data_IF_904573276858
#
_entry.id   IF_904573276858
#
_cell.length_a   1.000
_cell.length_b   1.000
_cell.length_c   1.000
_cell.angle_alpha   90.00
_cell.angle_beta   90.00
_cell.angle_gamma   90.00
#
_symmetry.space_group_name_H-M   'P 1'
#
loop_
_entity.id
_entity.type
_entity.pdbx_description
1 polymer ?
#
# COMPACT_ATOMS: atom_id res chain seq x y z
N UNK A 1 17.79 -4.59 7.17
CA UNK A 1 20.02 -4.58 6.47
C UNK A 1 20.25 -3.46 6.92
N UNK A 2 21.62 -3.42 6.98
CA UNK A 2 22.59 -2.08 6.43
C UNK A 2 22.63 -1.72 5.24
N UNK A 3 22.90 -0.80 5.12
CA UNK A 3 23.43 -0.40 3.78
C UNK A 3 24.47 -1.11 3.29
N UNK A 4 25.67 -1.08 4.23
CA UNK A 4 26.92 -2.04 4.21
C UNK A 4 26.70 -3.54 3.78
N UNK A 5 25.46 -4.05 3.78
CA UNK A 5 25.04 -5.58 3.75
C UNK A 5 24.90 -5.94 2.39
N UNK A 6 24.22 -4.71 1.11
CA UNK A 6 24.12 -4.58 -0.01
C UNK A 6 24.38 -5.32 -0.71
N UNK A 7 24.11 -6.29 -1.23
CA UNK A 7 24.90 -7.44 -2.24
C UNK A 7 24.71 -6.46 -3.94
N UNK A 8 23.78 -5.75 -3.97
CA UNK A 8 23.65 -4.86 -5.39
C UNK A 8 23.10 -3.54 -4.54
N UNK A 9 23.62 -2.78 -5.57
CA UNK A 9 23.52 -0.78 -5.56
C UNK A 9 22.33 -0.18 -5.70
N UNK A 10 21.17 -1.07 -5.75
CA UNK A 10 20.01 -0.76 -5.67
C UNK A 10 19.14 -1.09 -4.41
N UNK A 11 18.25 -0.44 -3.71
CA UNK A 11 17.30 -0.67 -2.81
C UNK A 11 16.80 0.74 -2.32
N UNK A 12 15.56 0.33 -1.50
CA UNK A 12 14.95 1.05 -0.88
C UNK A 12 14.88 1.21 0.61
N UNK A 13 15.04 2.33 0.73
CA UNK A 13 14.80 3.16 2.48
C UNK A 13 13.63 3.21 3.08
N UNK A 14 13.32 2.45 4.03
CA UNK A 14 11.83 2.90 4.37
C UNK A 14 12.29 3.75 6.29
N UNK A 15 11.58 4.71 6.35
CA UNK A 15 12.13 5.81 7.48
C UNK A 15 10.90 4.69 8.01
N UNK A 16 11.56 4.62 9.23
CA UNK A 16 10.43 4.39 10.58
C UNK A 16 9.82 5.56 11.45
N UNK A 17 10.68 6.70 11.30
CA UNK A 17 9.96 8.06 12.05
C UNK A 17 9.39 7.75 11.19
N UNK A 18 9.07 8.74 10.11
CA UNK A 18 8.10 8.45 8.88
C UNK A 18 6.59 7.83 9.37
N UNK A 19 7.15 6.62 9.22
CA UNK A 19 6.04 5.46 8.94
C UNK A 19 5.33 5.54 10.88
N UNK A 20 5.87 5.88 11.96
CA UNK A 20 5.50 5.99 13.25
C UNK A 20 4.62 7.33 13.17
N UNK A 21 5.16 8.09 13.01
CA UNK A 21 4.32 9.90 12.77
C UNK A 21 3.04 9.66 12.22
N UNK A 22 3.03 9.02 10.86
CA UNK A 22 1.77 8.84 10.40
C UNK A 22 0.82 8.09 11.05
N UNK A 23 1.26 6.68 10.94
CA UNK A 23 0.81 5.44 12.35
C UNK A 23 -0.23 6.59 13.41
N UNK A 24 0.59 7.19 14.09
CA UNK A 24 -0.17 8.57 15.49
C UNK A 24 -1.28 8.92 14.94
N UNK A 25 -0.80 10.15 13.88
CA UNK A 25 -1.56 10.99 13.20
C UNK A 25 -3.13 10.15 13.01
N UNK A 26 -3.25 9.03 12.48
CA UNK A 26 -4.35 8.36 12.11
C UNK A 26 -4.87 7.79 13.40
N UNK A 27 -3.95 7.39 15.11
CA UNK A 27 -4.36 7.05 16.09
C UNK A 27 -5.11 8.30 16.74
N UNK A 28 -4.35 9.49 16.05
CA UNK A 28 -5.25 10.92 16.85
C UNK A 28 -6.49 11.44 16.24
N UNK A 29 -6.66 10.89 15.11
CA UNK A 29 -7.82 11.11 14.27
C UNK A 29 -9.58 10.02 15.87
N UNK A 30 -8.98 9.47 16.33
CA UNK A 30 -9.92 8.59 16.36
C UNK A 30 -9.96 8.96 18.38
N UNK A 31 -11.59 8.56 18.66
CA UNK A 31 -11.49 8.65 19.88
C UNK A 31 -10.95 7.29 20.79
N UNK A 32 -11.10 7.78 22.46
CA UNK A 32 -10.89 6.43 22.78
C UNK A 32 -11.37 5.16 22.92
N UNK A 33 -12.37 4.87 22.32
CA UNK A 33 -13.37 3.69 21.92
C UNK A 33 -13.29 3.08 20.38
N UNK A 34 -12.19 4.12 19.67
CA UNK A 34 -12.47 3.63 18.72
C UNK A 34 -10.84 2.66 18.19
N UNK A 35 -10.87 2.18 17.12
CA UNK A 35 -9.56 1.68 16.53
C UNK A 35 -8.80 1.70 15.46
N UNK A 36 -7.84 1.76 15.23
CA UNK A 36 -7.00 1.76 14.39
C UNK A 36 -6.63 0.83 13.23
N UNK A 37 -7.43 -0.14 12.72
CA UNK A 37 -6.76 -1.42 11.58
C UNK A 37 -5.76 -0.88 10.44
N UNK A 38 -4.76 -0.91 10.61
CA UNK A 38 -3.57 -0.80 9.48
C UNK A 38 -3.37 -1.84 8.37
N UNK A 39 -3.43 -1.42 7.21
CA UNK A 39 -3.80 -2.26 5.99
C UNK A 39 -2.68 -2.51 5.43
N UNK A 40 -1.68 -3.89 6.05
CA UNK A 40 -0.44 -4.30 4.82
C UNK A 40 -0.51 -5.10 3.92
N UNK A 41 -1.07 -5.38 3.45
CA UNK A 41 -1.55 -5.98 2.41
C UNK A 41 -0.48 -5.71 0.84
N UNK A 42 0.09 -6.68 0.38
CA UNK A 42 1.09 -6.18 -0.56
C UNK A 42 2.19 -5.97 -0.10
N UNK A 43 2.50 -7.15 1.10
CA UNK A 43 3.63 -6.57 1.61
C UNK A 43 4.10 -5.22 2.58
N UNK A 44 2.99 -4.52 2.54
CA UNK A 44 2.41 -3.21 3.21
C UNK A 44 2.65 -2.07 1.91
N UNK A 45 2.30 -2.11 0.75
CA UNK A 45 2.35 -1.48 -0.15
C UNK A 45 3.69 -1.34 -0.71
N UNK A 46 4.80 -2.58 -0.37
CA UNK A 46 5.96 -2.38 -1.21
C UNK A 46 6.90 -2.38 -0.23
N UNK A 47 6.65 -1.89 1.22
CA UNK A 47 7.24 -1.70 2.60
C UNK A 47 7.91 -2.69 3.46
N UNK A 48 7.81 -3.53 3.03
CA UNK A 48 7.90 -5.08 3.96
C UNK A 48 7.07 -4.95 5.23
N UNK A 49 5.77 -5.73 4.82
CA UNK A 49 4.71 -5.98 5.59
C UNK A 49 4.91 -6.17 7.39
N UNK A 50 5.95 -6.98 7.61
CA UNK A 50 6.36 -7.82 9.04
C UNK A 50 7.04 -6.38 10.06
N UNK A 51 7.82 -6.03 9.51
CA UNK A 51 8.64 -4.79 10.02
C UNK A 51 7.68 -3.12 9.91
N UNK A 52 7.18 -3.39 9.07
CA UNK A 52 6.10 -1.94 9.28
C UNK A 52 4.88 -2.33 9.85
N UNK A 53 4.51 -3.69 9.91
CA UNK A 53 3.38 -3.82 11.33
C UNK A 53 3.83 -4.08 12.59
N UNK A 54 5.10 -4.13 12.72
CA UNK A 54 5.89 -4.05 14.56
C UNK A 54 6.15 -2.57 14.79
N UNK A 55 6.20 -1.85 13.63
CA UNK A 55 6.51 0.04 13.76
C UNK A 55 5.09 0.35 14.43
N UNK A 56 3.97 0.00 13.29
CA UNK A 56 2.47 0.74 13.96
C UNK A 56 1.89 0.05 14.77
N UNK A 57 2.36 -1.23 15.26
CA UNK A 57 1.62 -1.83 16.19
C UNK A 57 2.64 -0.81 17.53
N UNK A 58 3.66 -0.42 17.57
CA UNK A 58 3.98 0.27 18.72
C UNK A 58 3.61 1.54 18.40
N UNK A 59 3.01 2.35 17.54
CA UNK A 59 2.98 3.22 17.20
C UNK A 59 1.15 3.90 17.33
N UNK A 60 0.55 2.18 17.65
CA UNK A 60 -0.66 2.14 18.53
C UNK A 60 -1.94 1.78 17.38
N UNK A 61 -1.23 0.64 16.90
CA UNK A 61 -2.16 0.07 15.98
C UNK A 61 -3.22 -0.77 16.60
N UNK A 62 -4.63 -1.15 16.36
CA UNK A 62 -5.05 -2.18 17.22
C UNK A 62 -5.88 -3.46 16.90
N UNK A 63 -5.36 -3.37 14.84
CA UNK A 63 -5.53 -4.32 14.46
C UNK A 63 -5.00 -4.24 12.70
N UNK A 64 -4.64 -5.42 12.57
CA UNK A 64 -4.01 -5.44 10.84
C UNK A 64 -5.56 -5.94 10.18
N UNK A 65 -5.11 -5.46 8.60
CA UNK A 65 -5.70 -6.07 7.83
C UNK A 65 -4.40 -6.65 6.35
N UNK A 66 -5.23 -8.03 5.68
CA UNK A 66 -3.98 -7.95 4.44
C UNK A 66 -5.16 -8.40 3.64
N UNK A 67 -4.51 -9.06 2.44
CA UNK A 67 -5.68 -9.40 1.30
C UNK A 67 -5.52 -11.09 1.16
N UNK A 68 -4.33 -11.96 1.93
CA UNK A 68 -4.55 -13.08 1.30
C UNK A 68 -4.03 -14.12 2.78
N UNK A 69 -4.18 -15.35 3.06
CA UNK A 69 -3.92 -16.12 4.14
C UNK A 69 -2.03 -15.80 4.52
N UNK A 70 -1.70 -16.29 3.03
CA UNK A 70 -0.27 -15.97 3.34
C UNK A 70 0.39 -14.98 4.00
N UNK A 71 -0.38 -13.67 3.52
CA UNK A 71 0.15 -12.54 3.97
C UNK A 71 0.12 -12.41 5.36
N UNK A 72 -1.21 -12.83 5.92
CA UNK A 72 -1.81 -12.64 7.34
C UNK A 72 -0.70 -14.08 8.20
N UNK A 73 -0.78 -15.31 7.22
CA UNK A 73 0.37 -16.52 8.37
C UNK A 73 2.13 -15.82 8.12
N UNK A 74 2.52 -14.91 7.42
CA UNK A 74 3.42 -14.49 7.44
C UNK A 74 3.78 -12.89 8.61
N UNK A 75 2.44 -12.46 9.13
CA UNK A 75 2.61 -11.27 10.03
C UNK A 75 2.14 -12.45 11.56
N UNK A 76 1.88 -13.50 10.99
CA UNK A 76 2.30 -14.50 13.01
C UNK A 76 3.50 -14.90 13.12
N UNK A 77 3.97 -15.76 11.62
CA UNK A 77 5.14 -15.94 11.94
C UNK A 77 6.30 -14.87 12.20
N UNK A 78 6.65 -13.85 11.55
CA UNK A 78 6.84 -12.16 11.68
C UNK A 78 6.74 -11.70 13.13
N UNK A 79 5.81 -12.77 14.13
CA UNK A 79 5.78 -11.95 15.90
C UNK A 79 4.33 -11.02 16.03
N UNK A 80 3.49 -11.02 14.96
CA UNK A 80 2.15 -9.67 15.40
C UNK A 80 1.50 -10.76 15.73
N UNK A 81 0.64 -10.60 17.04
CA UNK A 81 -0.04 -10.71 17.63
C UNK A 81 -1.25 -10.41 17.95
N UNK A 82 -1.65 -8.93 17.48
CA UNK A 82 -3.01 -8.25 17.32
C UNK A 82 -4.29 -8.97 16.20
N UNK A 83 -5.25 -8.83 16.17
CA UNK A 83 -5.90 -9.33 15.74
C UNK A 83 -5.78 -9.03 14.05
N UNK A 84 -5.88 -10.11 12.90
CA UNK A 84 -5.68 -9.86 11.84
C UNK A 84 -6.95 -9.97 10.64
N UNK A 85 -7.28 -9.55 9.95
CA UNK A 85 -8.20 -9.69 9.05
C UNK A 85 -8.03 -9.66 7.55
N UNK A 86 -8.53 -10.79 6.81
CA UNK A 86 -8.79 -10.89 5.47
C UNK A 86 -9.38 -10.13 4.77
N UNK A 87 -9.00 -9.16 3.78
CA UNK A 87 -10.67 -8.17 3.38
C UNK A 87 -11.14 -8.91 2.23
N UNK A 88 -10.89 -10.01 2.41
CA UNK A 88 -11.78 -10.84 1.09
C UNK A 88 -12.02 -12.77 1.61
N UNK A 89 -12.83 -13.54 1.20
CA UNK A 89 -13.35 -14.35 1.85
C UNK A 89 -12.32 -15.09 0.66
N UNK A 90 -11.29 -16.19 1.47
CA UNK A 90 -10.52 -16.93 0.89
C UNK A 90 -11.06 -18.43 0.53
N UNK A 91 -10.25 -19.02 -0.42
CA UNK A 91 -11.34 -20.23 -0.67
C UNK A 91 -11.25 -21.31 0.37
N UNK A 92 -11.95 -22.40 0.55
CA UNK A 92 -11.93 -23.21 1.31
C UNK A 92 -11.55 -23.85 1.97
N UNK A 93 -10.22 -24.26 1.48
CA UNK A 93 -8.72 -25.33 1.44
C UNK A 93 -8.12 -24.38 2.22
N UNK A 94 -8.48 -23.39 2.76
CA UNK A 94 -7.62 -22.36 3.17
C UNK A 94 -7.90 -22.44 4.32
N UNK A 95 -9.36 -23.07 5.50
CA UNK A 95 -9.69 -22.76 6.81
C UNK A 95 -8.84 -23.31 7.46
N UNK A 96 -8.09 -24.52 7.32
CA UNK A 96 -7.42 -24.69 8.47
C UNK A 96 -6.10 -24.05 8.55
N UNK A 97 -5.50 -23.14 8.05
CA UNK A 97 -4.80 -22.15 8.38
C UNK A 97 -5.14 -21.11 9.01
N UNK A 98 -6.46 -20.42 8.47
CA UNK A 98 -6.89 -19.40 9.34
C UNK A 98 -7.26 -19.82 10.73
N UNK A 99 -8.05 -20.85 11.26
CA UNK A 99 -8.33 -21.37 12.38
C UNK A 99 -6.58 -21.95 13.25
N UNK A 100 -5.78 -22.29 12.41
CA UNK A 100 -3.83 -22.27 12.78
C UNK A 100 -3.81 -21.51 13.40
N UNK A 101 -3.50 -20.46 12.32
CA UNK A 101 -2.53 -18.94 12.85
C UNK A 101 -3.44 -17.81 13.87
N UNK A 102 -5.24 -18.16 14.02
CA UNK A 102 -6.21 -17.47 14.39
C UNK A 102 -6.39 -15.54 13.40
N UNK A 103 -6.56 -16.05 11.84
CA UNK A 103 -6.79 -14.97 11.14
C UNK A 103 -8.22 -15.14 10.46
N UNK A 104 -8.58 -13.91 10.72
CA UNK A 104 -10.61 -14.06 10.26
C UNK A 104 -10.44 -13.67 9.01
N UNK A 105 -10.67 -14.12 8.48
CA UNK A 105 -11.82 -14.16 7.10
C UNK A 105 -12.43 -13.12 6.98
N UNK A 106 -12.90 -12.25 5.77
CA UNK A 106 -14.37 -11.54 5.55
C UNK A 106 -15.31 -12.64 5.16
N UNK A 107 -16.71 -12.79 4.86
CA UNK A 107 -17.82 -13.77 5.42
C UNK A 107 -18.45 -13.20 4.44
N UNK A 108 -18.70 -13.28 3.48
CA UNK A 108 -20.08 -12.96 2.34
C UNK A 108 -20.78 -14.15 1.73
N UNK A 109 -20.13 -15.61 1.67
CA UNK A 109 -21.05 -16.37 1.04
C UNK A 109 -21.14 -17.84 1.95
N UNK A 110 -22.82 -18.27 2.23
CA UNK A 110 -23.00 -19.61 2.94
C UNK A 110 -22.34 -20.68 2.87
N UNK A 111 -21.78 -21.15 1.74
CA UNK A 111 -21.04 -22.24 1.97
C UNK A 111 -19.38 -21.95 2.56
N UNK A 112 -19.04 -21.17 2.04
CA UNK A 112 -18.22 -20.62 3.08
C UNK A 112 -18.17 -20.47 4.71
N UNK A 113 -19.47 -19.67 5.02
CA UNK A 113 -19.60 -19.38 6.77
C UNK A 113 -19.80 -21.15 7.14
N UNK A 114 -20.66 -21.80 6.62
CA UNK A 114 -20.66 -22.99 7.14
C UNK A 114 -19.94 -23.84 7.21
N UNK A 115 -18.78 -23.91 5.96
CA UNK A 115 -17.56 -25.30 5.99
C UNK A 115 -16.55 -24.61 7.03
N UNK A 116 -16.59 -23.16 7.17
CA UNK A 116 -15.37 -22.59 8.23
C UNK A 116 -15.99 -22.83 9.84
N UNK A 117 -17.70 -22.60 9.71
CA UNK A 117 -18.07 -23.31 11.11
C UNK A 117 -17.76 -25.00 11.47
N UNK A 118 -17.81 -25.72 10.57
CA UNK A 118 -17.96 -27.31 10.65
C UNK A 118 -16.62 -27.24 11.53
N UNK A 119 -15.19 -26.58 9.97
CA UNK A 119 -13.78 -27.00 10.64
C UNK A 119 -13.78 -26.27 12.02
N UNK A 120 -14.48 -25.67 12.45
CA UNK A 120 -13.93 -24.55 13.57
C UNK A 120 -14.42 -25.76 14.93
N UNK A 121 -15.91 -26.35 14.43
CA UNK A 121 -16.20 -27.52 15.69
C UNK A 121 -15.08 -28.21 15.54
N UNK A 122 -14.88 -29.08 14.65
CA UNK A 122 -14.28 -29.95 14.08
C UNK A 122 -12.57 -29.83 14.99
N UNK A 123 -12.21 -28.55 14.79
CA UNK A 123 -10.70 -28.10 15.76
C UNK A 123 -11.06 -27.83 17.27
N UNK A 124 -12.10 -28.10 18.01
CA UNK A 124 -12.20 -27.24 18.83
C UNK A 124 -12.64 -25.63 19.48
N UNK A 125 -12.52 -24.89 18.17
CA UNK A 125 -12.76 -23.50 18.32
C UNK A 125 -13.59 -23.19 17.63
N UNK A 126 -13.86 -21.70 18.17
CA UNK A 126 -14.98 -20.98 17.21
C UNK A 126 -14.31 -19.85 16.34
N UNK A 127 -14.69 -19.59 15.10
CA UNK A 127 -14.19 -19.15 13.97
C UNK A 127 -14.73 -17.57 13.92
N UNK A 128 -13.94 -16.79 14.30
CA UNK A 128 -14.50 -15.41 14.05
C UNK A 128 -14.16 -14.91 12.53
N UNK A 129 -15.36 -13.99 12.41
CA UNK A 129 -14.94 -13.59 11.29
C UNK A 129 -15.59 -11.99 11.09
N UNK A 130 -15.36 -11.18 9.69
CA UNK A 130 -15.93 -9.60 9.35
C UNK A 130 -17.06 -10.39 8.48
N UNK A 131 -18.51 -9.97 8.49
CA UNK A 131 -19.49 -9.69 7.00
C UNK A 131 -18.92 -9.04 6.67
N UNK A 132 -18.40 -8.91 5.21
CA UNK A 132 -18.88 -7.93 3.91
C UNK A 132 -20.31 -8.15 3.40
N UNK A 133 -20.30 -6.01 3.25
CA UNK A 133 -21.59 -5.74 2.97
C UNK A 133 -21.46 -5.08 1.69
N UNK A 134 -22.08 -5.76 0.36
CA UNK A 134 -21.68 -4.41 -1.01
C UNK A 134 -23.06 -3.71 -0.80
N UNK A 135 -22.41 -2.02 -0.95
CA UNK A 135 -23.47 -0.89 -0.75
C UNK A 135 -23.04 -0.22 -1.87
N UNK A 136 -22.17 -0.59 -3.07
CA UNK A 136 -21.86 -0.34 -4.34
C UNK A 136 -21.24 -0.12 -5.57
N UNK A 137 -19.85 -0.62 -4.64
CA UNK A 137 -18.81 -0.95 -4.86
C UNK A 137 -18.90 -2.34 -5.64
N UNK A 138 -19.42 -3.25 -6.27
CA UNK A 138 -19.86 -4.31 -6.93
C UNK A 138 -18.63 -5.06 -6.98
N UNK A 139 -18.09 -5.78 -5.94
CA UNK A 139 -16.80 -6.17 -6.03
C UNK A 139 -16.40 -8.01 -5.56
N UNK A 140 -17.21 -7.30 -3.71
CA UNK A 140 -17.63 -8.89 -2.82
C UNK A 140 -18.31 -7.88 -2.04
N UNK A 141 -18.97 -8.99 -1.16
CA UNK A 141 -19.85 -8.55 -0.24
C UNK A 141 -21.05 -9.29 -0.49
N UNK A 142 -21.90 -9.41 0.57
CA UNK A 142 -23.63 -9.59 0.69
C UNK A 142 -24.34 -8.24 0.27
N UNK A 143 -25.02 -8.14 -0.54
CA UNK A 143 -25.53 -7.15 -1.25
C UNK A 143 -26.61 -6.36 0.11
N UNK A 144 -26.53 -5.32 0.62
CA UNK A 144 -27.13 -4.35 1.32
C UNK A 144 -28.51 -5.01 1.60
N UNK A 145 -29.13 -5.20 0.60
CA UNK A 145 -30.87 -5.67 0.75
C UNK A 145 -30.89 -7.23 1.10
N UNK A 146 -29.95 -7.98 0.82
CA UNK A 146 -29.81 -9.36 1.31
C UNK A 146 -29.42 -10.08 2.56
N UNK A 147 -28.41 -8.38 3.17
CA UNK A 147 -27.77 -8.95 4.48
C UNK A 147 -28.63 -9.53 6.02
N UNK A 148 -29.52 -8.84 5.88
CA UNK A 148 -30.54 -9.79 6.98
C UNK A 148 -31.15 -11.20 6.63
N UNK A 149 -31.14 -11.66 5.24
CA UNK A 149 -31.65 -13.22 5.11
C UNK A 149 -29.95 -13.58 5.48
N UNK A 150 -28.79 -13.08 4.97
CA UNK A 150 -27.72 -13.78 5.04
C UNK A 150 -27.68 -13.97 6.33
N UNK A 151 -27.70 -13.09 7.24
CA UNK A 151 -27.15 -13.72 8.44
C UNK A 151 -28.04 -14.47 9.10
N UNK A 152 -29.46 -14.10 8.84
CA UNK A 152 -30.27 -15.17 9.84
C UNK A 152 -30.02 -16.84 9.19
N UNK A 153 -29.22 -17.25 8.00
CA UNK A 153 -28.83 -18.08 7.25
C UNK A 153 -28.01 -18.67 7.86
N UNK A 154 -26.96 -18.10 8.21
CA UNK A 154 -25.41 -18.38 9.29
C UNK A 154 -25.77 -18.66 10.76
N UNK A 155 -26.42 -17.91 10.99
CA UNK A 155 -26.22 -17.36 13.03
C UNK A 155 -26.84 -18.80 13.76
N UNK A 156 -27.73 -19.51 13.19
CA UNK A 156 -27.77 -20.52 13.90
C UNK A 156 -26.35 -21.68 14.19
N UNK A 157 -25.04 -21.31 13.82
CA UNK A 157 -24.11 -22.34 13.54
C UNK A 157 -22.83 -22.07 14.76
N UNK A 158 -23.12 -22.82 15.60
CA UNK A 158 -22.06 -22.50 17.16
C UNK A 158 -20.74 -22.25 16.46
N UNK A 159 -20.38 -22.93 15.60
CA UNK A 159 -18.49 -22.76 15.15
C UNK A 159 -18.14 -21.40 14.66
N UNK A 160 -18.94 -20.38 14.19
CA UNK A 160 -18.79 -19.12 14.02
C UNK A 160 -19.25 -18.09 14.48
N UNK A 161 -18.28 -16.89 15.33
CA UNK A 161 -18.80 -15.85 15.47
C UNK A 161 -18.48 -14.27 14.41
N UNK A 162 -19.74 -13.52 14.17
CA UNK A 162 -19.30 -12.59 13.76
C UNK A 162 -18.72 -11.30 14.66
N UNK A 163 -17.32 -11.17 14.34
CA UNK A 163 -16.79 -10.21 15.10
C UNK A 163 -16.62 -8.97 14.55
N UNK A 164 -17.33 -8.66 13.21
CA UNK A 164 -17.61 -6.75 12.88
C UNK A 164 -18.29 -7.08 11.65
N UNK A 165 -18.71 -6.09 11.47
CA UNK A 165 -19.07 -5.77 9.63
C UNK A 165 -18.69 -5.11 8.97
N UNK A 166 -18.59 -4.93 7.68
CA UNK A 166 -18.08 -3.83 7.21
C UNK A 166 -18.11 -3.54 5.74
N UNK A 167 -18.42 -2.46 4.95
CA UNK A 167 -17.74 -2.34 3.19
C UNK A 167 -16.93 -1.23 3.21
N UNK A 168 -17.06 -0.95 2.10
CA UNK A 168 -15.72 -0.29 1.24
C UNK A 168 -15.98 0.84 0.26
N UNK A 169 -16.00 2.00 0.46
CA UNK A 169 -16.36 2.77 -0.62
C UNK A 169 -15.22 2.82 -1.37
N UNK A 170 -16.38 3.28 -2.89
CA UNK A 170 -15.67 3.27 -3.95
C UNK A 170 -14.85 4.74 -3.91
N UNK A 171 -15.84 5.71 -3.73
CA UNK A 171 -15.24 6.91 -4.33
C UNK A 171 -15.27 8.04 -2.86
N UNK A 172 -14.86 7.80 -1.94
CA UNK A 172 -14.35 8.23 -0.54
C UNK A 172 -13.27 9.53 -0.78
N UNK A 173 -12.62 9.94 -1.56
CA UNK A 173 -12.26 10.66 -2.54
C UNK A 173 -12.64 12.13 -2.69
N UNK A 174 -14.16 11.88 -3.04
CA UNK A 174 -15.16 12.60 -3.48
C UNK A 174 -16.14 12.67 -1.89
N UNK A 175 -16.00 13.10 -0.96
CA UNK A 175 -17.26 12.63 0.06
C UNK A 175 -18.39 14.08 0.23
N UNK A 176 -18.44 14.88 -1.12
CA UNK A 176 -19.59 15.63 -1.46
C UNK A 176 -20.11 14.66 -2.26
N UNK A 177 -20.01 13.72 -2.96
CA UNK A 177 -20.69 12.88 -3.90
C UNK A 177 -21.99 11.86 -3.52
N UNK A 178 -22.61 12.23 -4.31
CA UNK A 178 -23.77 11.17 -4.66
C UNK A 178 -23.70 9.86 -4.18
N UNK A 179 -22.81 9.35 -5.29
CA UNK A 179 -22.25 7.65 -4.68
C UNK A 179 -21.95 7.28 -3.82
N UNK A 180 -21.07 8.44 -3.05
CA UNK A 180 -20.37 8.20 -2.07
C UNK A 180 -21.51 8.11 -0.67
N UNK A 181 -22.29 9.56 -0.29
CA UNK A 181 -23.45 9.35 0.12
C UNK A 181 -24.64 8.45 0.24
N UNK A 182 -25.05 7.58 -0.34
CA UNK A 182 -25.52 6.38 -1.19
C UNK A 182 -24.91 5.08 -0.38
N UNK A 183 -24.01 5.08 -0.55
CA UNK A 183 -23.02 3.64 -0.16
C UNK A 183 -23.30 3.98 1.83
N UNK A 184 -23.14 5.15 2.51
CA UNK A 184 -22.77 5.40 3.53
C UNK A 184 -24.27 5.06 3.99
N UNK A 185 -25.61 5.51 3.66
CA UNK A 185 -27.39 5.37 3.86
C UNK A 185 -26.99 4.09 3.79
N UNK A 186 -26.95 3.21 2.59
CA UNK A 186 -26.77 1.69 2.25
C UNK A 186 -26.06 0.58 3.60
N UNK A 187 -25.26 1.33 3.88
CA UNK A 187 -24.12 0.61 4.78
C UNK A 187 -24.99 1.18 6.63
N UNK A 188 -25.41 2.21 6.68
CA UNK A 188 -26.28 2.46 8.06
C UNK A 188 -27.40 1.67 7.89
N UNK A 189 -27.85 2.24 6.83
CA UNK A 189 -29.05 1.20 7.29
C UNK A 189 -29.53 -0.68 6.98
N UNK A 190 -28.20 -1.27 6.34
CA UNK A 190 -27.55 -2.91 6.88
C UNK A 190 -27.73 -2.86 7.84
N UNK A 191 -26.42 -2.45 8.74
CA UNK A 191 -25.95 -2.26 9.72
C UNK A 191 -27.50 -2.31 11.01
N UNK A 192 -28.19 -1.17 10.65
CA UNK A 192 -29.12 -1.00 11.35
C UNK A 192 -30.23 -2.17 11.73
N UNK A 193 -30.54 -2.66 10.23
CA UNK A 193 -31.67 -3.75 9.95
C UNK A 193 -31.36 -5.09 10.79
N UNK A 194 -29.46 -5.19 10.99
CA UNK A 194 -28.93 -6.67 11.81
C UNK A 194 -29.40 -6.24 13.08
N UNK A 195 -29.33 -5.06 13.54
CA UNK A 195 -29.22 -5.10 15.01
C UNK A 195 -30.81 -4.94 15.53
N UNK A 196 -31.70 -4.91 14.81
CA UNK A 196 -33.33 -4.02 14.80
C UNK A 196 -33.72 -6.19 15.05
N UNK A 197 -32.94 -6.53 14.13
CA UNK A 197 -32.85 -8.10 14.07
C UNK A 197 -32.66 -9.26 15.18
N UNK A 198 -31.98 -8.03 16.20
CA UNK A 198 -31.83 -8.81 17.39
C UNK A 198 -29.90 -9.25 17.59
N UNK A 199 -29.10 -8.92 16.09
CA UNK A 199 -27.88 -10.08 15.71
C UNK A 199 -26.75 -8.80 15.97
N UNK A 200 -25.92 -9.43 16.92
CA UNK A 200 -24.37 -8.85 16.94
C UNK A 200 -23.50 -8.83 15.82
N UNK A 201 -23.25 -7.36 15.74
CA UNK A 201 -22.17 -6.53 14.97
C UNK A 201 -20.79 -6.69 14.93
N UNK A 202 -20.53 -6.58 15.92
CA UNK A 202 -19.07 -6.63 16.68
C UNK A 202 -18.99 -5.83 16.47
N UNK A 203 -17.59 -5.10 15.58
CA UNK A 203 -17.24 -3.84 15.16
C UNK A 203 -17.42 -3.38 14.12
N UNK A 204 -18.09 -2.50 13.92
CA UNK A 204 -18.71 -1.68 12.58
C UNK A 204 -17.48 -1.17 12.41
N UNK A 205 -17.20 -1.12 10.68
CA UNK A 205 -16.13 -0.30 10.33
C UNK A 205 -16.30 -0.27 8.44
N UNK A 206 -16.53 1.11 7.84
CA UNK A 206 -16.41 1.25 6.58
C UNK A 206 -15.46 2.25 5.97
N UNK A 207 -14.95 3.23 7.03
CA UNK A 207 -13.91 3.98 6.69
C UNK A 207 -12.27 3.86 6.13
N UNK A 208 -12.06 3.52 4.86
CA UNK A 208 -10.94 4.04 3.87
C UNK A 208 -10.06 4.60 4.55
N UNK A 209 -9.05 4.71 3.82
CA UNK A 209 -7.71 6.01 4.28
C UNK A 209 -8.48 7.45 3.72
N UNK A 210 -9.43 7.86 2.51
CA UNK A 210 -10.05 8.78 2.11
C UNK A 210 -10.97 9.41 2.96
N UNK A 211 -11.52 8.27 3.54
CA UNK A 211 -12.96 8.70 4.10
C UNK A 211 -12.51 9.14 5.97
N UNK A 212 -11.56 8.00 5.73
CA UNK A 212 -11.12 8.09 7.60
C UNK A 212 -10.45 9.56 7.98
N UNK A 213 -9.86 10.48 6.94
CA UNK A 213 -9.34 11.85 6.81
C UNK A 213 -10.60 12.84 6.77
N UNK A 214 -11.79 12.62 5.54
CA UNK A 214 -12.53 13.46 5.00
C UNK A 214 -13.50 13.68 5.95
N UNK A 215 -14.18 12.40 6.38
CA UNK A 215 -15.32 12.16 6.67
C UNK A 215 -15.48 11.65 8.47
N UNK A 216 -15.51 11.70 9.16
CA UNK A 216 -15.27 11.37 10.32
C UNK A 216 -16.64 10.76 11.10
N UNK A 217 -17.44 10.79 10.82
CA UNK A 217 -19.09 10.42 10.80
C UNK A 217 -19.12 8.73 10.68
N UNK A 218 -18.47 8.70 9.48
CA UNK A 218 -17.84 7.58 9.00
C UNK A 218 -17.05 6.28 9.88
N UNK A 219 -16.45 7.07 10.87
CA UNK A 219 -15.41 6.19 11.78
C UNK A 219 -16.19 5.10 12.49
N UNK A 220 -17.61 5.19 13.12
CA UNK A 220 -17.72 3.77 13.44
C UNK A 220 -16.75 3.19 14.69
N UNK A 221 -16.71 2.10 14.97
CA UNK A 221 -15.93 1.58 15.84
C UNK A 221 -14.15 1.54 15.10
N UNK A 222 -14.20 1.68 14.02
CA UNK A 222 -12.74 1.36 13.95
C UNK A 222 -12.64 1.84 12.20
N UNK A 223 -11.49 2.57 11.91
CA UNK A 223 -10.99 3.03 10.78
C UNK A 223 -10.56 1.74 10.04
N UNK A 224 -9.98 1.75 8.84
CA UNK A 224 -8.66 1.26 8.15
C UNK A 224 -8.27 1.66 7.25
N UNK A 225 -6.92 2.26 7.68
CA UNK A 225 -5.46 3.36 7.25
C UNK A 225 -5.12 2.59 6.32
N UNK A 226 -4.71 2.63 4.95
CA UNK A 226 -3.74 2.09 4.47
C UNK A 226 -2.63 3.23 3.60
N UNK A 227 -3.15 3.45 1.99
CA UNK A 227 -2.04 4.41 1.71
C UNK A 227 -1.60 5.59 2.82
N UNK A 228 -2.25 6.02 3.41
CA UNK A 228 -1.92 7.31 3.70
C UNK A 228 -0.87 6.78 5.29
N UNK A 229 -0.51 5.71 5.57
CA UNK A 229 0.53 4.83 6.83
C UNK A 229 1.65 5.51 6.09
N UNK A 230 1.71 5.03 4.55
CA UNK A 230 3.05 5.03 4.09
C UNK A 230 3.46 6.52 3.70
N UNK A 231 2.53 7.88 3.75
CA UNK A 231 2.93 8.95 3.34
C UNK A 231 2.69 9.49 2.10
N UNK A 232 1.34 8.56 1.84
CA UNK A 232 1.01 8.70 0.00
C UNK A 232 -0.48 9.46 0.12
N UNK A 233 -0.48 10.27 -0.09
CA UNK A 233 -1.92 11.16 -0.34
C UNK A 233 -2.89 10.46 -1.23
N UNK A 234 -4.39 10.06 -0.96
CA UNK A 234 -5.24 9.15 -1.42
C UNK A 234 -6.25 10.72 -2.56
N UNK A 235 -5.45 11.30 -2.12
CA UNK A 235 -6.62 12.80 -2.93
C UNK A 235 -6.20 13.74 -2.40
N UNK A 236 -6.28 14.86 -3.31
CA UNK A 236 -5.77 16.16 -3.24
C UNK A 236 -6.60 16.99 -1.88
N UNK A 237 -8.04 16.71 -1.79
CA UNK A 237 -8.20 17.17 -0.34
C UNK A 237 -7.72 16.69 0.58
N UNK A 238 -7.38 15.25 0.92
CA UNK A 238 -6.55 14.82 2.50
C UNK A 238 -5.48 15.26 2.36
N UNK A 239 -4.73 15.64 1.62
CA UNK A 239 -3.25 16.29 2.15
C UNK A 239 -3.59 17.99 2.48
N UNK A 240 -4.53 18.54 2.65
CA UNK A 240 -5.57 19.59 3.16
C UNK A 240 -6.02 19.58 4.80
N UNK A 241 -6.24 17.98 4.88
CA UNK A 241 -6.75 18.10 6.16
C UNK A 241 -5.61 17.36 7.00
N UNK A 242 -4.60 16.82 6.33
CA UNK A 242 -3.58 15.97 7.23
C UNK A 242 -2.56 15.95 6.07
N UNK A 243 -0.98 16.53 6.63
CA UNK A 243 0.03 16.00 6.13
C UNK A 243 0.58 14.86 6.30
N UNK A 244 1.23 14.24 5.80
CA UNK A 244 1.84 12.98 5.87
C UNK A 244 3.58 12.89 5.07
N UNK A 245 3.99 12.52 6.10
CA UNK A 245 5.71 12.02 5.79
C UNK A 245 5.94 10.58 4.79
N UNK A 246 6.39 10.96 3.46
CA UNK A 246 6.72 10.08 2.73
C UNK A 246 7.84 9.08 3.72
N UNK A 247 7.65 7.78 3.32
CA UNK A 247 7.68 6.82 4.07
C UNK A 247 8.70 6.13 3.23
N UNK A 248 8.69 5.85 2.10
CA UNK A 248 9.72 5.11 1.14
C UNK A 248 10.68 5.75 0.15
N UNK A 249 11.87 6.29 -0.02
CA UNK A 249 12.43 6.33 -1.10
C UNK A 249 13.63 5.27 -1.57
N UNK A 250 13.68 5.37 -3.27
CA UNK A 250 14.39 4.55 -4.29
C UNK A 250 16.09 4.95 -4.30
N UNK A 251 16.90 4.16 -4.15
CA UNK A 251 18.13 4.42 -4.39
C UNK A 251 18.90 3.91 -5.30
N UNK A 252 20.02 4.12 -5.92
CA UNK A 252 20.83 3.48 -6.74
C UNK A 252 22.23 4.34 -6.87
N UNK A 253 22.99 3.06 -6.86
CA UNK A 253 24.50 3.47 -7.05
C UNK A 253 25.16 3.71 -8.39
N UNK A 254 25.90 4.41 -9.26
CA UNK A 254 26.30 4.36 -10.45
C UNK A 254 27.42 3.23 -10.34
N UNK A 255 27.10 2.66 -11.62
CA UNK A 255 27.48 1.28 -11.68
C UNK A 255 28.71 1.31 -13.20
N UNK A 256 28.54 2.50 -14.11
CA UNK A 256 29.02 2.92 -15.12
C UNK A 256 29.15 4.32 -15.58
N UNK A 257 30.33 5.06 -15.80
CA UNK A 257 30.50 6.27 -16.30
C UNK A 257 30.88 6.23 -17.86
N UNK A 258 29.99 6.80 -18.84
CA UNK A 258 30.38 6.88 -20.10
C UNK A 258 30.50 8.26 -20.77
N UNK A 259 31.37 8.42 -21.84
CA UNK A 259 31.23 9.58 -22.44
C UNK A 259 30.82 9.39 -24.00
N UNK A 260 30.04 8.76 -24.65
CA UNK A 260 29.87 8.95 -25.89
C UNK A 260 29.91 9.84 -26.68
N UNK A 261 30.34 9.51 -28.28
CA UNK A 261 30.81 11.14 -29.07
C UNK A 261 29.38 11.35 -29.78
N UNK A 262 29.22 12.52 -30.06
CA UNK A 262 28.24 12.79 -30.67
C UNK A 262 27.50 12.53 -31.51
N UNK A 263 26.16 12.03 -31.50
CA UNK A 263 24.91 11.69 -32.49
C UNK A 263 25.01 10.04 -32.20
N UNK A 264 25.55 9.03 -31.15
CA UNK A 264 25.34 7.72 -30.72
C UNK A 264 24.85 7.68 -29.77
N UNK A 265 24.05 6.67 -30.09
CA UNK A 265 22.30 6.00 -29.50
C UNK A 265 23.41 5.38 -28.13
N UNK A 266 21.80 5.83 -27.27
CA UNK A 266 21.79 5.30 -26.05
C UNK A 266 20.94 4.66 -25.89
N UNK A 267 21.11 2.96 -24.73
CA UNK A 267 19.82 2.13 -24.77
C UNK A 267 19.47 1.14 -25.82
N UNK A 268 17.87 0.34 -25.69
CA UNK A 268 17.89 -0.37 -26.75
C UNK A 268 16.80 0.84 -27.50
N UNK A 269 17.08 0.35 -29.00
CA UNK A 269 16.62 1.37 -29.71
C UNK A 269 16.97 2.56 -30.19
N UNK A 270 18.09 3.00 -29.81
CA UNK A 270 18.80 4.33 -29.53
C UNK A 270 17.70 5.46 -29.27
N UNK A 271 16.57 5.58 -28.88
CA UNK A 271 15.23 6.13 -28.38
C UNK A 271 15.98 7.50 -27.98
N UNK A 272 17.77 7.58 -27.36
CA UNK A 272 18.20 8.58 -27.22
C UNK A 272 19.42 9.23 -28.19
N UNK A 273 19.76 9.81 -28.41
CA UNK A 273 20.86 9.79 -29.28
C UNK A 273 21.88 11.58 -28.35
N UNK A 274 22.92 11.38 -28.23
CA UNK A 274 24.18 11.89 -27.60
C UNK A 274 24.04 13.26 -28.75
N UNK A 275 23.79 14.30 -27.62
CA UNK A 275 23.51 15.93 -28.70
C UNK A 275 24.97 16.71 -28.60
N UNK A 276 24.81 17.71 -29.31
CA UNK A 276 26.44 18.87 -29.56
C UNK A 276 27.15 18.71 -28.87
N UNK A 277 26.41 18.39 -27.27
CA UNK A 277 27.16 19.14 -25.89
C UNK A 277 28.10 17.87 -25.21
N UNK A 278 29.14 18.30 -24.65
CA UNK A 278 29.49 17.23 -24.02
C UNK A 278 28.50 16.61 -23.07
N UNK A 279 28.05 15.32 -22.83
CA UNK A 279 27.25 14.58 -22.30
C UNK A 279 28.02 13.41 -21.01
N UNK A 280 28.08 12.90 -19.86
CA UNK A 280 27.96 12.46 -19.51
C UNK A 280 27.02 11.20 -19.78
N UNK A 281 27.37 9.96 -19.84
CA UNK A 281 25.81 8.84 -19.61
C UNK A 281 26.30 7.60 -18.60
N UNK A 282 25.44 7.63 -17.30
CA UNK A 282 25.69 7.50 -16.12
C UNK A 282 24.79 6.19 -16.01
N UNK A 283 25.20 4.44 -16.10
CA UNK A 283 24.18 3.80 -15.16
C UNK A 283 24.02 3.13 -14.18
N UNK A 284 22.56 2.66 -14.18
CA UNK A 284 22.29 2.45 -12.56
C UNK A 284 21.62 1.34 -12.49
N UNK A 285 21.83 0.15 -11.57
CA UNK A 285 21.38 -1.14 -11.57
C UNK A 285 20.13 -1.29 -11.03
N UNK A 286 19.01 -0.98 -11.29
CA UNK A 286 17.60 -1.24 -11.55
C UNK A 286 16.93 -1.09 -12.83
N UNK A 287 15.97 -1.78 -13.24
CA UNK A 287 14.96 -1.47 -14.29
C UNK A 287 13.58 -1.77 -13.93
N UNK A 288 12.84 -2.71 -15.04
CA UNK A 288 11.51 -2.91 -14.95
C UNK A 288 11.22 -4.01 -14.67
N UNK A 289 12.12 -5.17 -13.94
CA UNK A 289 11.67 -5.99 -13.21
C UNK A 289 12.22 -5.65 -11.56
N UNK A 290 12.57 -4.46 -11.43
CA UNK A 290 12.60 -3.73 -9.73
C UNK A 290 11.74 -3.03 -9.88
N UNK A 291 10.70 -2.79 -10.73
CA UNK A 291 9.33 -2.13 -10.63
C UNK A 291 9.41 -0.70 -11.14
N UNK A 292 10.38 -0.75 -11.56
CA UNK A 292 10.68 1.04 -12.59
C UNK A 292 10.30 0.93 -14.16
N UNK A 293 8.95 1.02 -13.83
CA UNK A 293 8.22 1.04 -15.32
C UNK A 293 8.79 1.36 -16.50
N UNK A 294 8.77 0.60 -17.84
CA UNK A 294 9.39 1.14 -18.88
C UNK A 294 8.45 1.99 -19.85
N UNK A 295 7.35 2.64 -19.67
CA UNK A 295 7.05 3.57 -19.88
C UNK A 295 7.29 5.00 -19.42
N UNK A 296 8.18 4.92 -18.11
CA UNK A 296 9.18 6.10 -18.11
C UNK A 296 9.96 6.49 -18.75
N UNK A 297 10.28 5.93 -20.01
CA UNK A 297 11.59 5.59 -20.54
C UNK A 297 11.57 7.26 -21.57
N UNK A 298 12.77 8.04 -21.32
CA UNK A 298 12.96 9.34 -21.96
C UNK A 298 11.78 10.23 -20.97
N UNK A 299 11.74 10.28 -19.73
CA UNK A 299 10.19 10.83 -19.49
C UNK A 299 10.64 10.99 -18.18
N UNK A 300 11.05 10.58 -17.40
CA UNK A 300 11.31 11.03 -16.09
C UNK A 300 12.79 11.57 -15.38
N UNK A 301 13.18 12.18 -14.49
CA UNK A 301 14.39 12.25 -14.02
C UNK A 301 14.57 11.68 -12.80
N UNK A 302 15.85 11.54 -12.03
CA UNK A 302 16.68 11.07 -10.93
C UNK A 302 17.27 12.32 -10.30
N UNK A 303 17.34 12.73 -8.88
CA UNK A 303 17.92 13.17 -7.68
C UNK A 303 19.52 12.85 -7.81
N UNK A 304 20.76 13.82 -8.29
CA UNK A 304 22.00 13.87 -8.14
C UNK A 304 22.61 15.30 -7.24
N UNK A 305 23.34 15.05 -6.28
CA UNK A 305 23.64 16.10 -5.83
C UNK A 305 22.66 17.55 -5.49
N UNK A 306 21.46 17.35 -5.11
CA UNK A 306 20.13 18.44 -4.91
C UNK A 306 19.81 18.59 -6.25
N UNK A 307 19.96 17.90 -7.36
CA UNK A 307 19.42 18.41 -9.22
C UNK A 307 18.91 17.42 -9.61
N UNK A 308 17.99 17.44 -10.33
CA UNK A 308 17.20 16.72 -11.33
C UNK A 308 18.28 16.36 -12.93
N UNK A 309 17.88 15.09 -12.86
CA UNK A 309 19.16 14.46 -13.94
C UNK A 309 18.25 13.31 -14.98
N UNK A 310 18.46 13.82 -15.98
CA UNK A 310 17.63 13.35 -17.40
C UNK A 310 17.74 12.02 -16.89
N UNK A 311 16.34 11.17 -16.86
CA UNK A 311 16.67 9.62 -17.34
C UNK A 311 16.63 9.68 -19.30
N UNK A 312 17.40 8.65 -19.74
CA UNK A 312 17.76 8.91 -21.43
C UNK A 312 17.70 7.36 -21.94
N UNK A 313 17.59 6.97 -22.96
CA UNK A 313 16.98 5.56 -23.83
C UNK A 313 15.97 5.07 -23.25
N UNK A 314 15.41 3.35 -23.79
CA UNK A 314 14.55 3.00 -22.81
C UNK A 314 15.22 2.08 -21.60
N UNK A 315 14.25 2.25 -20.64
CA UNK A 315 14.05 1.87 -19.41
C UNK A 315 14.47 0.03 -19.51
N UNK A 316 15.34 -0.76 -19.29
CA UNK A 316 16.05 -2.22 -19.58
C UNK A 316 15.68 -2.71 -18.23
N UNK A 317 15.63 -4.36 -18.47
CA UNK A 317 15.07 -5.09 -17.18
C UNK A 317 15.58 -4.98 -15.97
N UNK A 318 16.82 -4.74 -16.24
CA UNK A 318 17.68 -4.60 -14.75
C UNK A 318 18.66 -3.06 -14.64
N UNK A 319 18.74 -2.18 -15.68
CA UNK A 319 19.34 -1.13 -15.59
C UNK A 319 18.42 -0.70 -16.61
N UNK A 320 18.76 0.85 -16.07
CA UNK A 320 18.40 2.53 -16.36
C UNK A 320 20.15 2.91 -17.35
N UNK A 321 19.42 4.34 -17.74
CA UNK A 321 20.88 5.48 -18.03
C UNK A 321 20.00 6.45 -17.72
N UNK A 322 20.85 7.47 -17.24
CA UNK A 322 20.86 9.27 -17.18
C UNK A 322 21.82 9.87 -17.89
N UNK A 323 21.38 11.16 -18.48
CA UNK A 323 22.98 11.85 -18.97
C UNK A 323 22.67 13.24 -18.27
N UNK A 324 23.88 13.12 -17.87
CA UNK A 324 24.46 14.38 -17.05
C UNK A 324 25.24 15.34 -18.06
N UNK A 325 24.28 16.85 -18.35
CA UNK A 325 25.00 17.39 -18.76
C UNK A 325 25.44 18.81 -18.72
N UNK A 326 26.87 18.95 -18.76
CA UNK A 326 27.23 20.30 -18.82
C UNK A 326 26.62 21.23 -19.19
N UNK A 327 26.24 22.21 -18.61
CA UNK A 327 25.30 23.66 -18.76
C UNK A 327 26.16 24.83 -18.27
N UNK A 328 26.78 25.71 -19.01
CA UNK A 328 27.42 26.68 -18.40
C UNK A 328 26.76 27.63 -17.80
N UNK A 329 26.00 28.04 -17.10
CA UNK A 329 24.76 28.49 -16.41
C UNK A 329 24.19 28.17 -14.88
N UNK A 330 24.75 26.40 -14.80
CA UNK A 330 24.13 25.26 -13.89
C UNK A 330 25.27 24.35 -13.92
N UNK A 331 26.42 24.35 -13.55
CA UNK A 331 27.19 23.18 -13.56
C UNK A 331 26.93 22.23 -12.75
N UNK A 332 26.05 20.90 -13.22
CA UNK A 332 25.66 19.43 -12.78
C UNK A 332 27.46 19.02 -12.47
N UNK A 333 27.63 18.68 -11.18
CA UNK A 333 29.28 17.95 -11.23
C UNK A 333 29.13 16.60 -11.95
N UNK A 334 30.11 16.27 -12.25
CA UNK A 334 30.46 15.03 -13.03
C UNK A 334 30.55 14.04 -12.09
N UNK A 335 29.52 12.95 -12.51
CA UNK A 335 29.43 11.64 -10.93
C UNK A 335 30.61 10.24 -11.56
N UNK A 336 30.91 9.92 -10.20
CA UNK A 336 31.55 8.98 -10.85
C UNK A 336 30.85 7.87 -10.17
N UNK A 337 31.72 6.43 -10.18
CA UNK A 337 31.57 4.85 -10.17
C UNK A 337 31.30 5.26 -8.65
N UNK A 338 30.11 4.58 -7.83
CA UNK A 338 29.60 4.48 -6.84
C UNK A 338 28.87 5.47 -6.27
N UNK A 339 28.87 6.87 -7.11
CA UNK A 339 27.62 7.52 -6.21
C UNK A 339 26.52 7.44 -6.36
N UNK A 340 26.08 7.91 -5.53
CA UNK A 340 24.73 7.62 -5.60
C UNK A 340 23.67 8.72 -5.91
N UNK A 341 22.38 7.74 -6.74
CA UNK A 341 22.12 8.81 -7.12
C UNK A 341 20.29 8.10 -6.93
N UNK A 342 18.73 9.04 -6.30
CA UNK A 342 17.54 8.86 -5.49
C UNK A 342 16.73 8.72 -7.05
N UNK A 343 15.64 7.63 -7.12
CA UNK A 343 14.65 7.39 -8.20
C UNK A 343 14.08 8.02 -7.84
N UNK A 344 13.31 8.23 -6.54
CA UNK A 344 12.31 8.59 -5.42
C UNK A 344 12.94 9.12 -3.99
N UNK A 345 12.36 10.36 -4.32
CA UNK A 345 12.20 10.64 -2.46
C UNK A 345 13.09 12.21 -2.89
N UNK A 346 13.94 12.52 -1.70
CA UNK A 346 14.51 13.61 -1.58
C UNK A 346 16.27 13.74 -1.39
N UNK A 347 16.62 14.84 -2.09
CA UNK A 347 18.31 15.08 -2.17
C UNK A 347 18.11 16.95 -2.22
N UNK A 348 18.39 17.25 -0.86
CA UNK A 348 18.15 18.61 -0.46
C UNK A 348 16.65 18.93 -0.83
N UNK A 349 16.57 20.23 -1.77
CA UNK A 349 15.48 21.02 -1.39
C UNK A 349 14.81 20.18 -3.13
N UNK A 350 15.55 19.59 -3.57
CA UNK A 350 14.93 18.81 -5.03
C UNK A 350 13.77 17.09 -4.15
N UNK A 351 12.77 17.24 -5.05
CA UNK A 351 11.96 15.84 -4.50
C UNK A 351 11.73 15.07 -5.95
N UNK A 352 11.26 13.75 -6.07
CA UNK A 352 10.56 13.10 -6.51
C UNK A 352 9.56 12.31 -6.11
N UNK A 353 8.13 12.52 -5.98
CA UNK A 353 7.80 11.90 -5.57
C UNK A 353 6.61 10.47 -6.23
N UNK A 354 6.12 9.72 -5.54
CA UNK A 354 5.04 8.52 -6.08
C UNK A 354 4.39 8.87 -6.97
N UNK A 355 3.92 10.12 -6.48
CA UNK A 355 2.62 10.77 -7.62
C UNK A 355 2.98 11.62 -9.03
N UNK A 356 4.54 12.13 -8.64
CA UNK A 356 5.20 12.57 -10.01
C UNK A 356 5.06 11.31 -10.52
N UNK A 357 5.62 10.09 -10.47
CA UNK A 357 6.16 8.71 -11.02
C UNK A 357 4.87 8.27 -12.01
N UNK A 358 3.55 8.07 -10.55
CA UNK A 358 2.74 7.81 -11.18
C UNK A 358 1.57 8.71 -12.66
N UNK A 359 1.66 10.44 -12.21
CA UNK A 359 1.47 10.90 -13.55
C UNK A 359 1.87 10.44 -14.93
N UNK A 360 3.58 10.55 -14.50
CA UNK A 360 4.03 10.14 -15.81
C UNK A 360 4.50 8.88 -16.55
N UNK A 361 3.83 8.07 -15.30
CA UNK A 361 3.42 6.60 -15.79
C UNK A 361 2.18 6.04 -16.69
N UNK A 362 0.81 7.12 -15.78
CA UNK A 362 -0.87 7.01 -16.38
C UNK A 362 -1.54 6.29 -15.16
N UNK A 363 -1.08 6.22 -14.08
CA UNK A 363 -1.51 5.33 -12.97
C UNK A 363 -1.66 6.52 -11.73
N UNK A 364 -1.92 5.63 -10.18
CA UNK A 364 -1.78 5.99 -8.44
C UNK A 364 -0.21 5.90 -8.16
N UNK A 365 -0.35 6.20 -7.41
CA UNK A 365 0.61 6.41 -6.47
C UNK A 365 0.89 4.70 -5.79
N UNK A 366 -0.22 3.93 -5.53
CA UNK A 366 -0.47 2.76 -4.78
C UNK A 366 1.16 2.13 -6.04
N UNK A 367 -0.04 1.96 -6.90
CA UNK A 367 0.95 1.10 -7.88
C UNK A 367 2.28 0.93 -7.81
N UNK A 368 2.97 2.82 -8.23
CA UNK A 368 4.53 2.86 -8.20
C UNK A 368 4.90 2.14 -6.78
N UNK A 369 4.27 2.58 -5.98
CA UNK A 369 4.87 2.21 -4.57
C UNK A 369 4.94 0.36 -4.50
N UNK A 370 3.97 -0.01 -4.42
CA UNK A 370 3.60 -1.75 -4.82
C UNK A 370 4.63 -2.34 -5.81
N UNK A 371 5.14 -1.53 -7.12
CA UNK A 371 5.80 -2.09 -7.96
C UNK A 371 7.31 -2.42 -7.60
N UNK A 372 7.87 -1.71 -6.18
CA UNK A 372 9.20 -1.77 -5.90
C UNK A 372 9.02 -2.63 -4.74
N UNK A 373 9.06 -3.96 -5.05
CA UNK A 373 8.98 -4.80 -3.91
C UNK A 373 10.04 -5.46 -3.86
N UNK A 374 9.95 -7.18 -4.69
CA UNK A 374 10.94 -8.08 -4.53
C UNK A 374 12.00 -8.42 -4.95
N UNK A 375 12.88 -7.67 -5.65
CA UNK A 375 14.23 -7.88 -5.43
C UNK A 375 14.95 -6.83 -5.12
N UNK A 376 14.35 -5.69 -4.79
CA UNK A 376 14.95 -4.52 -3.85
C UNK A 376 15.12 -4.82 -2.72
N UNK A 377 16.63 -4.77 -2.13
CA UNK A 377 16.99 -5.00 -0.49
C UNK A 377 16.12 -3.46 -0.06
N UNK A 378 15.31 -4.03 1.02
CA UNK A 378 14.85 -2.97 2.17
C UNK A 378 15.48 -2.47 3.07
N UNK A 379 16.14 -1.08 3.62
CA UNK A 379 16.84 -0.61 4.70
C UNK A 379 15.84 0.01 5.43
N UNK A 380 15.78 -0.39 6.81
CA UNK A 380 14.83 0.61 7.39
C UNK A 380 15.93 1.49 8.29
N UNK A 381 15.66 2.95 7.90
CA UNK A 381 16.15 4.31 8.67
C UNK A 381 15.60 4.58 9.63
#
# INVERSE_FOLDING_TARGET
>A
MNKADLTRWSWVEIDRGALRRNTRAYKNLLNPRQRLCCVVKADAYGHGAVECAKIMYSAGADMFAVATVNEGVGLRQGGITKPILILSEPPIEAIPALLEFDIMPSVYTSDFALAYGECAVAAGKVGKYHLAIETGMNRIGVHYTQVLDFVRGISFHRGIQCDGVFTHFATADEPSGWDYKLQCQRFTEAVQAIKDAGFECGIVHCANTPSSMLDPSMHFDMIRAGVGLYGMQPCELSGRVMQLDPVMSVHARVTRVAHPAMGEGVGYGFTYRVPRTRVQICTLPIGYADGLSRALSNRMDVLYRGERVRQVGNICMDQFMVAIQSNPAHEIPEAEYGDEMIIVGRDGDAEITMDEMARLRGTINYEVACGFGMRLDKVYV
#
